data_IF_679686900395
#
_entry.id   IF_679686900395
#
_cell.length_a   1.000
_cell.length_b   1.000
_cell.length_c   1.000
_cell.angle_alpha   90.00
_cell.angle_beta   90.00
_cell.angle_gamma   90.00
#
_symmetry.space_group_name_H-M   'P 1'
#
loop_
_entity.id
_entity.type
_entity.pdbx_description
1 polymer ?
#
# COMPACT_ATOMS: atom_id res chain seq x y z
N UNK A 1 8.16 -5.83 109.91
CA UNK A 1 8.05 -4.87 108.50
C UNK A 1 9.21 -4.37 107.61
N UNK A 2 10.33 -3.52 107.99
CA UNK A 2 11.00 -3.11 107.33
C UNK A 2 11.72 -4.19 106.35
N UNK A 3 12.31 -5.62 106.95
CA UNK A 3 12.95 -6.51 106.22
C UNK A 3 11.66 -7.26 105.53
N UNK A 4 10.25 -7.16 105.01
CA UNK A 4 9.21 -8.01 104.61
C UNK A 4 9.33 -7.02 103.04
N UNK A 5 9.19 -5.59 103.62
CA UNK A 5 9.32 -4.46 102.51
C UNK A 5 10.43 -4.73 101.55
N UNK A 6 11.57 -5.00 102.12
CA UNK A 6 13.22 -5.31 101.66
C UNK A 6 12.88 -6.48 100.34
N UNK A 7 12.24 -7.57 101.43
CA UNK A 7 12.41 -8.83 100.47
C UNK A 7 10.73 -8.58 99.21
N UNK A 8 10.02 -7.89 99.42
CA UNK A 8 8.97 -7.68 98.17
C UNK A 8 9.36 -6.82 97.33
N UNK A 9 10.49 -5.46 97.93
CA UNK A 9 11.18 -4.81 96.72
C UNK A 9 12.05 -5.65 96.02
N UNK A 10 13.22 -6.11 96.38
CA UNK A 10 14.12 -7.31 95.78
C UNK A 10 13.17 -8.36 95.02
N UNK A 11 12.03 -8.98 95.12
CA UNK A 11 11.18 -9.81 94.33
C UNK A 11 10.76 -9.51 93.31
N UNK A 12 10.10 -7.82 93.82
CA UNK A 12 9.15 -7.14 92.51
C UNK A 12 10.50 -6.87 91.47
N UNK A 13 11.78 -6.38 91.98
CA UNK A 13 12.95 -5.88 91.28
C UNK A 13 13.16 -7.11 90.44
N UNK A 14 13.30 -8.83 90.88
CA UNK A 14 14.04 -9.43 89.96
C UNK A 14 12.78 -10.04 88.86
N UNK A 15 11.60 -9.91 89.25
CA UNK A 15 10.11 -9.97 88.37
C UNK A 15 9.98 -8.87 87.23
N UNK A 16 10.63 -7.65 87.58
CA UNK A 16 10.81 -6.30 86.43
C UNK A 16 11.88 -7.37 85.95
N UNK A 17 13.16 -7.88 86.36
CA UNK A 17 14.25 -8.28 85.29
C UNK A 17 13.75 -9.15 84.55
N UNK A 18 12.84 -10.15 84.93
CA UNK A 18 12.44 -11.38 84.61
C UNK A 18 11.58 -11.07 83.43
N UNK A 19 10.96 -10.06 83.57
CA UNK A 19 10.04 -9.24 82.27
C UNK A 19 10.45 -8.70 81.05
N UNK A 20 11.70 -8.33 81.78
CA UNK A 20 12.90 -7.47 80.91
C UNK A 20 13.21 -8.46 79.77
N UNK A 21 14.14 -9.60 80.35
CA UNK A 21 14.61 -10.20 79.51
C UNK A 21 13.69 -11.26 78.38
N UNK A 22 12.67 -11.60 79.29
CA UNK A 22 11.59 -12.32 78.28
C UNK A 22 11.22 -11.30 77.13
N UNK A 23 10.85 -10.41 77.07
CA UNK A 23 10.31 -8.76 76.17
C UNK A 23 11.68 -8.57 75.18
N UNK A 24 13.15 -8.83 75.63
CA UNK A 24 13.96 -8.98 74.83
C UNK A 24 14.36 -10.55 74.00
N UNK A 25 13.86 -11.26 74.50
CA UNK A 25 13.91 -12.53 74.17
C UNK A 25 12.98 -12.91 72.98
N UNK A 26 11.56 -12.13 73.16
CA UNK A 26 10.80 -12.30 72.24
C UNK A 26 10.78 -11.34 71.22
N UNK A 27 11.67 -10.07 71.42
CA UNK A 27 12.10 -8.70 70.41
C UNK A 27 13.29 -9.68 69.16
N UNK A 28 14.34 -10.65 70.28
CA UNK A 28 15.35 -11.17 69.37
C UNK A 28 14.27 -12.68 68.37
N UNK A 29 13.73 -13.08 69.22
CA UNK A 29 12.79 -14.24 68.40
C UNK A 29 11.73 -13.80 67.01
N UNK A 30 11.16 -12.21 66.93
CA UNK A 30 10.62 -11.67 66.08
C UNK A 30 11.75 -11.26 65.38
N UNK A 31 12.79 -10.59 65.56
CA UNK A 31 13.78 -10.21 64.22
C UNK A 31 14.86 -11.12 63.76
N UNK A 32 14.51 -12.46 64.47
CA UNK A 32 14.94 -13.41 63.66
C UNK A 32 14.31 -14.69 62.56
N UNK A 33 12.72 -14.01 62.65
CA UNK A 33 11.69 -14.58 62.01
C UNK A 33 11.85 -13.28 60.31
N UNK A 34 11.78 -12.16 60.94
CA UNK A 34 12.14 -11.05 59.88
C UNK A 34 13.52 -11.73 58.83
N UNK A 35 13.88 -11.62 59.40
CA UNK A 35 15.73 -12.17 59.12
C UNK A 35 15.20 -13.12 57.94
N UNK A 36 14.64 -14.68 58.69
CA UNK A 36 14.12 -16.04 57.34
C UNK A 36 13.48 -15.60 56.73
N UNK A 37 11.97 -15.15 56.95
CA UNK A 37 11.63 -14.08 55.92
C UNK A 37 12.00 -13.02 54.64
N UNK A 38 13.45 -12.49 55.02
CA UNK A 38 14.07 -11.72 53.92
C UNK A 38 14.93 -12.92 53.34
N UNK A 39 15.40 -13.53 53.87
CA UNK A 39 16.36 -14.89 53.33
C UNK A 39 15.87 -15.41 52.19
N UNK A 40 14.39 -15.79 52.63
CA UNK A 40 12.95 -16.35 51.59
C UNK A 40 13.08 -15.51 50.52
N UNK A 41 12.52 -14.32 50.77
CA UNK A 41 12.51 -13.18 49.46
C UNK A 41 13.71 -13.20 48.52
N UNK A 42 14.97 -13.41 49.19
CA UNK A 42 15.87 -13.38 48.29
C UNK A 42 16.23 -14.42 48.04
N UNK A 43 16.06 -15.85 48.05
CA UNK A 43 16.22 -16.87 47.57
C UNK A 43 14.96 -16.88 46.28
N UNK A 44 13.79 -16.71 46.28
CA UNK A 44 12.89 -16.53 45.70
C UNK A 44 13.52 -15.55 44.13
N UNK A 45 13.96 -14.37 44.63
CA UNK A 45 14.25 -13.59 43.60
C UNK A 45 15.76 -14.27 42.93
N UNK A 46 16.70 -14.51 43.83
CA UNK A 46 17.61 -15.15 42.52
C UNK A 46 17.08 -16.28 41.75
N UNK A 47 16.20 -17.11 42.47
CA UNK A 47 15.15 -18.05 41.47
C UNK A 47 14.66 -17.93 40.24
N UNK A 48 13.98 -16.61 40.18
CA UNK A 48 13.32 -16.00 39.56
C UNK A 48 13.87 -15.32 38.29
N UNK A 49 15.58 -14.57 39.08
CA UNK A 49 16.75 -14.18 38.10
C UNK A 49 17.12 -15.21 37.34
N UNK A 50 17.45 -16.54 38.02
CA UNK A 50 18.02 -17.43 36.76
C UNK A 50 17.34 -18.02 36.26
N UNK A 51 16.11 -18.86 36.58
CA UNK A 51 15.12 -18.65 35.52
C UNK A 51 15.05 -17.92 34.34
N UNK A 52 14.82 -16.75 34.68
CA UNK A 52 14.48 -15.75 33.14
C UNK A 52 16.30 -15.78 32.19
N UNK A 53 17.46 -16.08 32.85
CA UNK A 53 18.71 -16.10 32.34
C UNK A 53 18.31 -17.40 31.68
N UNK A 54 18.00 -18.58 32.04
CA UNK A 54 17.75 -19.59 31.03
C UNK A 54 17.14 -19.11 30.25
N UNK A 55 16.03 -18.78 30.39
CA UNK A 55 14.89 -18.34 29.36
C UNK A 55 15.68 -17.64 28.34
N UNK A 56 16.03 -16.11 28.51
CA UNK A 56 17.06 -15.61 27.59
C UNK A 56 18.13 -16.32 26.87
N UNK A 57 18.33 -17.64 26.82
CA UNK A 57 19.37 -18.71 26.03
C UNK A 57 18.45 -18.90 24.84
N UNK A 58 17.22 -19.06 24.85
CA UNK A 58 16.76 -19.42 23.52
C UNK A 58 16.11 -18.21 23.31
N UNK A 59 16.82 -17.95 21.95
CA UNK A 59 16.30 -16.78 21.57
C UNK A 59 15.14 -16.93 20.26
N UNK A 60 13.52 -17.04 20.63
CA UNK A 60 12.96 -16.40 19.78
C UNK A 60 12.27 -15.42 18.72
N UNK A 61 11.43 -16.00 17.87
CA UNK A 61 11.42 -15.12 16.85
C UNK A 61 9.86 -14.82 17.61
N UNK A 62 9.59 -13.07 17.51
CA UNK A 62 8.65 -13.25 17.95
C UNK A 62 7.05 -12.70 17.43
N UNK A 63 7.50 -12.94 15.59
CA UNK A 63 6.86 -13.40 14.76
C UNK A 63 7.57 -14.11 14.02
N UNK A 64 6.29 -14.64 12.80
CA UNK A 64 6.40 -15.55 11.90
C UNK A 64 6.76 -14.78 10.78
N UNK A 65 8.30 -14.93 10.04
CA UNK A 65 8.73 -14.45 9.10
C UNK A 65 9.73 -14.88 8.16
N UNK A 66 10.69 -14.17 7.29
CA UNK A 66 11.92 -14.79 6.93
C UNK A 66 13.17 -14.06 7.49
N UNK A 67 13.81 -14.68 7.99
CA UNK A 67 15.18 -14.51 8.03
C UNK A 67 16.32 -13.40 6.94
N UNK A 68 16.83 -12.34 7.00
CA UNK A 68 17.78 -12.01 6.32
C UNK A 68 19.09 -12.00 7.24
N UNK A 69 20.36 -11.24 6.42
CA UNK A 69 21.41 -11.25 7.04
C UNK A 69 21.97 -12.25 8.57
N UNK A 70 21.81 -13.20 7.91
CA UNK A 70 21.94 -14.22 8.85
C UNK A 70 23.52 -14.38 9.73
N UNK A 71 23.92 -13.87 10.61
CA UNK A 71 25.56 -13.89 10.97
C UNK A 71 25.32 -14.79 12.02
N UNK A 72 24.82 -15.90 12.43
CA UNK A 72 24.87 -16.76 13.35
C UNK A 72 25.38 -17.82 12.62
N UNK A 73 26.48 -19.31 13.31
CA UNK A 73 26.74 -20.90 13.13
C UNK A 73 26.75 -21.09 13.98
N UNK A 74 26.14 -22.55 14.20
CA UNK A 74 26.67 -23.34 15.37
C UNK A 74 28.06 -23.44 16.12
N UNK A 75 28.30 -23.15 17.60
CA UNK A 75 28.78 -22.86 18.71
C UNK A 75 29.86 -21.50 18.11
N UNK A 76 29.14 -20.47 17.66
CA UNK A 76 30.00 -19.41 17.60
C UNK A 76 29.42 -18.16 18.81
N UNK A 77 30.14 -17.96 19.28
CA UNK A 77 29.93 -17.38 20.85
C UNK A 77 29.41 -15.93 20.26
N UNK A 78 28.01 -15.41 21.05
CA UNK A 78 27.60 -14.61 20.72
C UNK A 78 27.45 -13.52 21.99
N UNK A 79 27.95 -11.99 21.54
CA UNK A 79 27.77 -10.96 22.45
C UNK A 79 26.53 -10.28 22.42
N UNK A 80 26.29 -9.71 24.16
CA UNK A 80 24.79 -9.21 24.52
C UNK A 80 25.07 -7.56 23.69
N UNK A 81 23.60 -8.02 22.55
CA UNK A 81 23.27 -6.53 21.89
C UNK A 81 23.67 -7.00 20.56
N UNK A 82 24.20 -7.77 20.71
CA UNK A 82 24.90 -8.38 19.00
C UNK A 82 23.67 -8.56 17.89
N UNK A 83 23.44 -7.94 16.95
CA UNK A 83 22.32 -8.13 15.92
C UNK A 83 22.83 -10.01 15.00
N UNK A 84 22.00 -10.29 15.54
CA UNK A 84 21.81 -12.32 15.48
C UNK A 84 21.34 -12.29 13.41
N UNK A 85 20.54 -11.31 13.11
CA UNK A 85 19.65 -11.78 11.67
C UNK A 85 18.72 -10.35 11.78
N UNK A 86 18.05 -10.21 10.72
CA UNK A 86 16.77 -9.61 10.68
C UNK A 86 15.59 -10.30 9.88
N UNK A 87 14.41 -10.01 10.92
CA UNK A 87 13.61 -10.96 10.55
C UNK A 87 12.52 -10.20 10.14
N UNK A 88 11.94 -10.10 8.98
CA UNK A 88 10.94 -9.91 7.69
C UNK A 88 9.70 -10.20 7.94
N UNK A 89 9.11 -9.90 7.76
CA UNK A 89 7.48 -10.10 8.00
C UNK A 89 7.13 -9.80 6.30
N UNK A 90 6.54 -10.94 5.68
CA UNK A 90 6.43 -10.84 4.18
C UNK A 90 5.46 -10.29 3.82
N UNK A 91 3.70 -10.57 5.01
CA UNK A 91 2.88 -9.79 5.04
C UNK A 91 2.68 -8.08 5.52
N UNK A 92 3.70 -7.73 6.19
CA UNK A 92 3.95 -6.71 6.50
C UNK A 92 4.88 -5.80 5.96
N UNK A 93 4.63 -5.16 4.50
CA UNK A 93 5.56 -4.18 3.89
C UNK A 93 4.94 -3.02 3.23
N UNK A 94 6.08 -2.21 3.46
CA UNK A 94 5.52 -0.74 2.78
C UNK A 94 6.46 -0.18 1.90
N UNK A 95 6.26 0.48 0.92
CA UNK A 95 6.37 1.16 -0.28
C UNK A 95 6.80 2.42 0.09
N UNK A 96 8.19 2.90 0.05
CA UNK A 96 8.36 4.51 0.45
C UNK A 96 8.67 4.90 -0.37
N UNK A 97 8.00 6.26 -1.43
CA UNK A 97 8.14 7.42 -2.31
C UNK A 97 8.03 8.93 -1.91
N UNK A 98 8.64 9.42 -3.03
CA UNK A 98 8.98 10.84 -2.93
C UNK A 98 8.04 11.43 -3.99
N UNK A 99 7.28 12.36 -3.64
CA UNK A 99 6.15 13.21 -4.36
C UNK A 99 6.84 14.87 -4.42
N UNK A 100 6.18 15.83 -5.18
CA UNK A 100 6.87 17.46 -4.62
C UNK A 100 6.16 18.06 -4.38
N UNK A 101 6.39 19.41 -3.95
CA UNK A 101 5.61 20.00 -2.73
C UNK A 101 3.80 19.91 -3.60
N UNK A 102 3.93 20.36 -4.93
CA UNK A 102 2.69 20.64 -5.00
C UNK A 102 1.39 19.28 -5.53
N UNK A 103 2.48 18.43 -5.22
CA UNK A 103 1.34 16.36 -5.28
C UNK A 103 0.93 16.63 -3.66
N UNK A 104 2.18 16.49 -3.33
CA UNK A 104 1.93 16.59 -1.57
C UNK A 104 0.81 17.26 -1.05
N UNK A 105 0.52 18.67 -1.79
CA UNK A 105 -0.54 19.21 -0.88
C UNK A 105 -1.94 19.01 -1.39
N UNK A 106 -1.93 17.89 -2.39
CA UNK A 106 -3.43 17.27 -2.76
C UNK A 106 -3.83 16.30 -2.30
N UNK A 107 -2.64 15.83 -1.79
CA UNK A 107 -2.56 14.88 -0.86
C UNK A 107 -3.04 15.02 1.13
N UNK A 108 -3.49 16.33 0.84
CA UNK A 108 -4.02 16.51 2.36
C UNK A 108 -5.35 16.33 2.17
N UNK A 109 -6.17 16.67 3.30
CA UNK A 109 -7.33 17.41 3.41
C UNK A 109 -7.68 18.99 3.57
N UNK A 110 -8.85 19.17 4.30
CA UNK A 110 -9.10 20.90 4.68
C UNK A 110 -8.61 20.74 5.74
N UNK A 111 -7.80 19.99 6.94
CA UNK A 111 -7.36 20.19 8.41
C UNK A 111 -6.20 20.16 8.16
N UNK A 112 -5.53 19.81 6.77
CA UNK A 112 -4.34 19.62 6.47
C UNK A 112 -3.67 18.51 6.86
N UNK A 113 -4.14 17.46 7.06
CA UNK A 113 -3.76 16.01 7.57
C UNK A 113 -3.88 15.03 6.04
N UNK A 114 -2.95 14.24 5.76
CA UNK A 114 -2.50 12.98 5.22
C UNK A 114 -3.74 12.50 4.96
N UNK A 115 -4.45 12.32 3.54
CA UNK A 115 -5.16 11.29 2.92
C UNK A 115 -5.63 9.78 3.13
N UNK A 116 -5.47 9.04 3.20
CA UNK A 116 -5.62 8.11 3.75
C UNK A 116 -6.15 6.95 2.11
N UNK A 117 -4.98 7.71 1.11
CA UNK A 117 -5.60 7.22 -0.50
C UNK A 117 -5.35 5.64 -0.56
N UNK A 118 -6.23 5.25 -2.14
CA UNK A 118 -5.54 4.11 -2.52
C UNK A 118 -4.12 4.31 -3.14
N UNK A 119 -3.29 3.58 -3.10
CA UNK A 119 -2.52 3.34 -4.32
C UNK A 119 -2.56 2.18 -4.98
N UNK A 120 -2.11 1.70 -6.09
CA UNK A 120 -1.51 0.85 -6.80
C UNK A 120 -0.23 0.56 -7.05
N UNK A 121 0.17 -0.22 -6.77
CA UNK A 121 2.21 -0.49 -6.45
C UNK A 121 2.36 -1.73 -7.96
N UNK A 122 3.18 -1.34 -8.99
CA UNK A 122 3.66 -2.00 -9.62
C UNK A 122 5.12 -2.10 -10.11
N UNK A 123 5.44 -3.64 -10.44
CA UNK A 123 6.70 -3.77 -10.24
C UNK A 123 6.59 -4.93 -11.67
N UNK A 124 7.60 -4.21 -12.09
CA UNK A 124 7.71 -4.90 -13.69
C UNK A 124 9.45 -5.82 -13.13
N UNK A 125 8.96 -7.19 -13.42
CA UNK A 125 9.80 -7.98 -12.84
C UNK A 125 9.98 -9.14 -14.36
N UNK A 126 10.98 -8.80 -14.99
CA UNK A 126 11.09 -8.95 -16.18
C UNK A 126 10.22 -10.17 -16.96
N UNK A 127 9.20 -9.45 -17.66
CA UNK A 127 7.70 -10.00 -18.30
C UNK A 127 6.94 -10.46 -17.20
N UNK A 128 7.05 -10.33 -15.59
CA UNK A 128 5.71 -10.42 -15.03
C UNK A 128 5.56 -9.18 -14.59
N UNK A 129 4.03 -8.96 -14.61
CA UNK A 129 4.07 -7.73 -13.64
C UNK A 129 3.33 -8.04 -12.18
N UNK A 130 3.82 -7.68 -11.34
CA UNK A 130 3.35 -7.94 -10.17
C UNK A 130 2.41 -6.09 -9.74
N UNK A 131 1.43 -7.01 -9.10
CA UNK A 131 0.43 -5.91 -8.95
C UNK A 131 -0.24 -5.91 -7.46
N UNK A 132 0.42 -4.99 -6.45
CA UNK A 132 -0.49 -5.02 -4.97
C UNK A 132 -1.02 -3.52 -4.54
N UNK A 133 -2.24 -3.94 -4.24
CA UNK A 133 -3.22 -2.67 -3.54
C UNK A 133 -2.47 -2.26 -2.42
N UNK A 134 -2.53 -0.74 -1.73
CA UNK A 134 -2.25 -0.61 -0.61
C UNK A 134 -2.76 0.70 -0.40
N UNK A 135 -2.45 1.44 1.09
CA UNK A 135 -3.04 2.39 1.29
C UNK A 135 -1.90 3.70 1.55
N UNK A 136 -1.66 5.06 1.81
CA UNK A 136 -0.91 6.04 2.59
C UNK A 136 -1.04 5.58 3.69
N UNK A 137 0.12 5.19 4.05
CA UNK A 137 0.15 5.31 6.03
C UNK A 137 0.30 6.47 6.62
N UNK A 138 1.73 7.30 5.94
CA UNK A 138 2.13 7.88 6.48
C UNK A 138 3.38 8.65 5.46
N UNK A 139 3.06 10.26 6.14
CA UNK A 139 3.99 11.31 5.88
C UNK A 139 5.57 10.90 6.43
N UNK A 140 6.82 11.46 6.22
CA UNK A 140 8.14 11.86 6.65
C UNK A 140 7.95 12.88 7.48
N UNK A 141 8.31 13.28 8.57
CA UNK A 141 8.10 14.49 9.35
C UNK A 141 9.37 15.23 8.87
N UNK A 142 10.48 14.62 8.54
CA UNK A 142 11.91 15.16 7.86
C UNK A 142 12.11 15.37 6.30
N UNK A 143 12.31 16.87 6.19
CA UNK A 143 12.67 16.89 4.63
C UNK A 143 13.89 16.22 4.44
N UNK A 144 14.45 15.01 4.44
CA UNK A 144 15.72 14.22 4.61
C UNK A 144 16.51 15.47 4.46
N UNK A 145 17.80 15.82 4.73
CA UNK A 145 19.28 17.06 4.01
C UNK A 145 19.41 16.33 2.75
N UNK A 146 18.82 17.73 2.09
CA UNK A 146 19.46 17.69 0.34
C UNK A 146 18.58 17.32 -0.07
N UNK A 147 17.36 16.64 0.53
CA UNK A 147 16.21 15.99 -0.53
C UNK A 147 15.19 16.99 -0.68
N UNK A 148 15.21 16.87 -2.11
CA UNK A 148 14.05 17.38 -2.71
C UNK A 148 12.61 16.45 -2.81
N UNK A 149 11.53 17.42 -2.53
CA UNK A 149 10.17 16.44 -2.39
C UNK A 149 10.20 16.02 -0.75
N UNK A 150 8.84 15.56 -0.44
CA UNK A 150 8.33 15.02 0.90
C UNK A 150 8.62 13.30 0.26
N UNK A 151 8.49 12.70 1.59
CA UNK A 151 8.92 11.08 1.23
C UNK A 151 7.30 10.68 2.29
N UNK A 152 6.51 9.89 1.41
CA UNK A 152 5.37 8.86 1.73
C UNK A 152 5.66 7.68 2.18
N UNK A 153 4.97 7.03 2.66
CA UNK A 153 5.21 5.39 3.18
C UNK A 153 3.71 5.16 2.84
N UNK A 154 3.50 4.03 2.15
CA UNK A 154 2.32 3.37 2.00
C UNK A 154 2.23 2.07 2.13
N UNK A 155 1.37 1.30 2.70
CA UNK A 155 1.19 -0.11 3.16
C UNK A 155 0.66 -0.71 2.43
N UNK A 156 1.00 -1.79 1.71
CA UNK A 156 0.78 -2.95 0.81
C UNK A 156 -0.43 -3.66 1.28
N UNK A 157 -1.73 -4.12 0.98
CA UNK A 157 -2.14 -4.50 1.48
C UNK A 157 -1.89 -6.28 0.08
N UNK A 158 -1.78 -7.42 1.08
CA UNK A 158 -0.92 -8.56 0.53
C UNK A 158 -0.43 -8.85 -0.76
N UNK A 159 1.37 -8.01 -0.17
CA UNK A 159 2.52 -7.97 -0.83
C UNK A 159 3.05 -9.21 -1.18
N UNK A 160 1.99 -9.86 -2.38
CA UNK A 160 2.50 -11.40 -2.67
C UNK A 160 3.61 -10.98 -4.21
N UNK A 161 5.10 -11.69 -3.75
CA UNK A 161 6.19 -12.00 -4.31
C UNK A 161 7.03 -10.26 -4.37
N UNK A 162 6.37 -9.64 -3.73
CA UNK A 162 7.40 -8.11 -3.64
C UNK A 162 7.98 -8.82 -2.36
N UNK A 163 9.40 -7.93 -2.62
CA UNK A 163 10.83 -7.99 -0.98
C UNK A 163 11.11 -7.03 -1.06
N UNK A 164 11.74 -6.30 0.28
CA UNK A 164 12.55 -5.27 0.44
C UNK A 164 13.95 -5.35 -0.57
N UNK A 165 13.54 -3.38 -1.04
CA UNK A 165 14.64 -3.50 -2.10
C UNK A 165 14.15 -3.36 -3.42
N UNK A 166 12.90 -3.94 -3.46
CA UNK A 166 12.53 -3.27 -5.26
C UNK A 166 11.98 -2.27 -5.40
N UNK A 167 12.25 -1.77 -7.04
CA UNK A 167 12.00 -0.70 -7.29
C UNK A 167 10.52 -0.74 -7.83
N UNK A 168 9.65 -0.04 -7.26
CA UNK A 168 8.27 -0.38 -7.89
C UNK A 168 7.98 1.29 -8.46
N UNK A 169 6.67 1.35 -9.26
CA UNK A 169 5.96 2.47 -9.53
C UNK A 169 4.68 2.38 -9.05
N UNK A 170 4.43 3.43 -8.14
CA UNK A 170 3.73 4.00 -7.23
C UNK A 170 2.29 4.78 -8.09
N UNK A 171 1.00 4.15 -7.93
CA UNK A 171 0.23 5.01 -8.32
C UNK A 171 -0.61 5.42 -8.15
N UNK A 172 -1.17 6.83 -7.30
CA UNK A 172 -1.85 7.10 -5.96
C UNK A 172 -3.08 7.43 -6.73
N UNK A 173 -4.47 7.16 -6.05
CA UNK A 173 -5.74 7.78 -6.15
C UNK A 173 -5.83 9.20 -5.10
N UNK A 174 -5.80 10.21 -6.01
CA UNK A 174 -6.38 11.31 -5.64
C UNK A 174 -7.60 11.53 -5.07
N UNK A 175 -8.04 12.41 -4.61
CA UNK A 175 -9.29 13.02 -4.39
C UNK A 175 -10.05 13.48 -5.28
N UNK A 176 -11.42 13.41 -5.56
CA UNK A 176 -12.22 13.64 -7.05
C UNK A 176 -12.04 14.58 -6.68
N UNK A 177 -11.91 15.73 -8.13
CA UNK A 177 -12.36 17.04 -8.63
C UNK A 177 -13.90 17.40 -8.79
N UNK A 178 -13.96 18.45 -7.71
CA UNK A 178 -15.42 18.79 -7.94
C UNK A 178 -15.44 20.64 -8.73
N UNK A 179 -16.83 19.90 -9.69
CA UNK A 179 -16.72 21.09 -10.43
C UNK A 179 -15.21 21.85 -11.60
N UNK A 180 -15.29 21.04 -12.17
CA UNK A 180 -14.11 20.77 -13.41
C UNK A 180 -14.75 20.37 -14.65
N UNK A 181 -13.82 21.03 -15.38
CA UNK A 181 -14.42 20.35 -16.83
C UNK A 181 -12.75 20.38 -17.39
N UNK A 182 -12.66 19.06 -18.32
CA UNK A 182 -11.63 18.72 -18.84
C UNK A 182 -11.25 19.45 -20.23
N UNK A 183 -10.78 20.20 -20.44
CA UNK A 183 -10.18 20.36 -21.57
C UNK A 183 -8.49 19.71 -22.69
N UNK A 184 -8.83 20.08 -23.75
CA UNK A 184 -6.77 19.94 -24.11
C UNK A 184 -6.23 20.91 -23.92
N UNK A 185 -4.83 20.85 -23.54
CA UNK A 185 -4.34 21.93 -23.23
C UNK A 185 -3.44 23.05 -24.28
N UNK A 186 -4.51 22.38 -25.33
CA UNK A 186 -4.47 23.40 -26.65
C UNK A 186 -5.95 24.32 -26.78
N UNK A 187 -6.92 24.54 -25.90
CA UNK A 187 -7.82 25.12 -26.04
C UNK A 187 -7.35 26.44 -25.17
N UNK A 188 -6.75 26.56 -23.97
CA UNK A 188 -6.46 27.62 -23.26
C UNK A 188 -5.11 28.28 -23.90
N UNK A 189 -5.20 29.43 -23.80
CA UNK A 189 -4.04 30.79 -23.76
C UNK A 189 -3.53 30.83 -22.77
N UNK A 190 -1.71 31.66 -23.18
CA UNK A 190 -0.96 31.65 -21.70
C UNK A 190 -1.59 32.96 -20.73
N UNK A 191 -2.82 33.20 -21.52
CA UNK A 191 -3.42 34.13 -19.95
C UNK A 191 -4.39 33.72 -19.31
N UNK A 192 -5.01 32.52 -19.81
CA UNK A 192 -6.14 31.74 -19.27
C UNK A 192 -7.33 31.83 -19.81
N UNK A 193 -7.58 32.19 -20.96
CA UNK A 193 -8.37 32.44 -21.45
C UNK A 193 -8.81 31.42 -22.71
N UNK A 194 -10.35 30.73 -22.64
CA UNK A 194 -10.75 29.68 -23.54
C UNK A 194 -11.79 30.17 -24.40
N UNK A 195 -11.97 29.96 -25.71
CA UNK A 195 -12.96 30.50 -26.64
C UNK A 195 -14.22 29.34 -26.56
N UNK A 196 -15.39 30.15 -26.42
CA UNK A 196 -16.32 29.56 -26.59
C UNK A 196 -17.37 29.69 -27.29
N UNK A 197 -18.22 29.22 -27.95
CA UNK A 197 -19.35 29.68 -28.76
C UNK A 197 -20.27 30.50 -28.28
N UNK A 198 -20.64 31.44 -29.01
CA UNK A 198 -22.18 32.12 -28.75
C UNK A 198 -23.33 31.53 -29.45
N UNK A 199 -24.47 31.75 -29.24
CA UNK A 199 -25.41 31.67 -29.80
C UNK A 199 -25.77 31.71 -31.58
N UNK A 200 -24.86 33.14 -31.87
CA UNK A 200 -24.97 33.76 -33.02
C UNK A 200 -23.83 32.89 -33.78
N UNK A 201 -23.06 31.75 -33.59
CA UNK A 201 -21.78 30.94 -34.37
C UNK A 201 -20.96 31.97 -34.26
N UNK A 202 -20.83 32.43 -33.31
CA UNK A 202 -19.34 33.82 -33.27
C UNK A 202 -18.97 33.19 -31.49
N UNK A 203 -17.37 33.45 -31.63
CA UNK A 203 -16.56 32.97 -30.54
C UNK A 203 -16.67 34.37 -29.65
N UNK A 204 -16.79 33.58 -27.66
CA UNK A 204 -16.22 34.53 -27.17
C UNK A 204 -15.32 33.85 -26.34
N UNK A 205 -14.60 35.06 -25.83
CA UNK A 205 -13.05 34.84 -25.08
C UNK A 205 -13.93 34.54 -23.71
N UNK A 206 -13.78 33.28 -22.81
CA UNK A 206 -13.96 33.50 -21.12
C UNK A 206 -12.81 33.08 -20.72
N UNK A 207 -12.31 33.98 -19.53
CA UNK A 207 -11.19 33.81 -18.10
C UNK A 207 -11.64 32.45 -17.62
N UNK A 208 -10.64 31.12 -17.84
CA UNK A 208 -11.40 30.01 -17.04
C UNK A 208 -10.15 30.40 -15.79
N UNK A 209 -10.28 29.52 -14.92
CA UNK A 209 -9.40 29.25 -13.59
C UNK A 209 -8.78 27.80 -14.01
N UNK A 210 -7.37 27.90 -13.85
CA UNK A 210 -6.53 26.65 -14.38
C UNK A 210 -6.85 25.68 -12.54
N UNK A 211 -7.11 24.67 -12.89
CA UNK A 211 -7.33 23.60 -12.07
C UNK A 211 -5.99 22.69 -11.72
N UNK A 212 -5.73 22.10 -12.93
CA UNK A 212 -4.75 21.54 -13.04
C UNK A 212 -4.12 21.02 -14.60
N UNK A 213 -3.09 20.11 -14.27
CA UNK A 213 -2.17 19.77 -15.87
C UNK A 213 -2.48 18.33 -15.75
N UNK A 214 -2.91 17.54 -16.54
CA UNK A 214 -2.64 16.30 -16.71
C UNK A 214 -2.25 15.75 -18.01
N UNK A 215 -1.15 15.27 -18.22
CA UNK A 215 -0.69 14.88 -19.55
C UNK A 215 -1.07 15.84 -20.84
N UNK A 216 -1.84 15.80 -21.58
CA UNK A 216 -2.38 16.49 -22.92
C UNK A 216 -3.20 17.49 -22.16
N UNK A 217 -4.06 17.30 -21.73
CA UNK A 217 -5.36 17.71 -20.78
C UNK A 217 -5.20 18.80 -20.20
N UNK A 218 -6.18 19.73 -19.10
CA UNK A 218 -6.16 20.71 -18.47
C UNK A 218 -7.12 20.63 -17.79
N UNK A 219 -7.50 20.88 -16.51
CA UNK A 219 -8.80 20.87 -15.80
C UNK A 219 -9.08 22.30 -15.69
N UNK A 220 -10.18 22.97 -16.01
CA UNK A 220 -10.63 23.93 -15.82
C UNK A 220 -11.96 24.71 -15.02
N UNK A 221 -12.02 25.59 -13.78
CA UNK A 221 -13.09 25.72 -13.75
C UNK A 221 -13.40 27.35 -14.18
N UNK A 222 -15.03 27.37 -14.77
CA UNK A 222 -15.33 28.86 -14.84
C UNK A 222 -16.89 28.33 -15.80
N UNK A 223 -17.14 29.46 -16.04
CA UNK A 223 -18.79 29.65 -16.53
C UNK A 223 -19.05 29.12 -18.04
N UNK A 224 -18.27 27.92 -18.45
CA UNK A 224 -18.18 26.96 -19.51
C UNK A 224 -18.97 25.95 -19.96
N UNK A 225 -19.75 25.66 -18.42
CA UNK A 225 -20.19 24.01 -18.37
C UNK A 225 -21.62 24.60 -19.37
N UNK A 226 -21.50 23.13 -20.09
CA UNK A 226 -22.82 23.18 -21.39
C UNK A 226 -22.37 24.06 -22.33
N UNK A 227 -21.25 24.81 -22.89
CA UNK A 227 -21.25 25.53 -24.08
C UNK A 227 -19.82 24.79 -25.02
N UNK A 228 -19.91 25.32 -25.85
CA UNK A 228 -19.21 24.40 -27.03
C UNK A 228 -18.13 25.32 -26.98
N UNK A 229 -16.77 24.35 -26.46
CA UNK A 229 -15.73 24.88 -26.59
C UNK A 229 -14.39 24.62 -27.77
N UNK A 230 -13.83 25.53 -27.75
CA UNK A 230 -12.81 25.62 -29.14
C UNK A 230 -11.65 24.47 -28.38
N UNK A 231 -11.68 23.57 -29.06
CA UNK A 231 -10.10 22.36 -28.80
C UNK A 231 -9.16 22.74 -29.19
N UNK A 232 -8.53 23.14 -30.37
CA UNK A 232 -7.43 24.01 -30.38
C UNK A 232 -7.69 25.42 -30.72
N UNK A 233 -6.76 26.38 -29.98
CA UNK A 233 -7.28 27.99 -30.75
C UNK A 233 -6.16 27.79 -31.63
N UNK A 234 -6.01 28.37 -32.55
CA UNK A 234 -5.46 28.82 -34.00
C UNK A 234 -5.20 30.22 -33.73
N UNK A 235 -3.97 31.05 -33.86
CA UNK A 235 -3.21 32.00 -33.38
C UNK A 235 -4.67 33.07 -34.34
N UNK A 236 -5.47 32.28 -35.20
CA UNK A 236 -6.39 33.16 -36.22
C UNK A 236 -7.64 33.07 -35.20
N UNK A 237 -7.83 32.50 -34.57
CA UNK A 237 -9.23 32.13 -33.51
C UNK A 237 -9.02 33.78 -32.63
N UNK A 238 -10.12 34.66 -32.21
CA UNK A 238 -10.29 35.01 -31.39
C UNK A 238 -11.60 35.77 -31.36
N UNK A 239 -11.75 36.38 -30.01
CA UNK A 239 -13.28 37.22 -30.02
C UNK A 239 -13.56 37.82 -30.95
N UNK A 240 -15.20 37.41 -31.48
CA UNK A 240 -15.90 37.98 -32.24
C UNK A 240 -15.94 37.17 -33.55
N UNK A 241 -14.77 36.63 -33.85
CA UNK A 241 -14.89 35.63 -34.98
C UNK A 241 -16.34 35.10 -35.25
N UNK A 242 -17.02 34.77 -36.34
CA UNK A 242 -17.92 33.69 -37.02
C UNK A 242 -17.27 32.60 -37.15
N UNK A 243 -17.33 31.32 -36.72
CA UNK A 243 -17.07 30.23 -37.21
C UNK A 243 -17.89 29.57 -37.22
N UNK A 244 -17.75 28.05 -37.82
CA UNK A 244 -18.72 27.15 -38.36
C UNK A 244 -18.69 25.57 -37.50
N UNK A 245 -18.98 25.43 -36.57
CA UNK A 245 -18.42 24.25 -35.79
C UNK A 245 -18.72 23.09 -36.43
N UNK A 246 -17.60 22.37 -35.90
CA UNK A 246 -17.36 20.86 -36.45
C UNK A 246 -17.41 20.14 -34.66
N UNK A 247 -18.44 19.53 -34.59
CA UNK A 247 -18.94 19.60 -33.55
C UNK A 247 -18.40 17.80 -33.26
N UNK A 248 -16.94 17.53 -32.57
CA UNK A 248 -17.02 16.27 -32.72
C UNK A 248 -17.97 15.30 -31.97
N UNK A 249 -18.52 13.83 -32.38
CA UNK A 249 -19.31 13.26 -31.81
C UNK A 249 -19.30 13.16 -29.87
N UNK A 250 -19.85 13.65 -29.24
CA UNK A 250 -19.62 12.92 -27.73
C UNK A 250 -18.72 11.69 -27.91
N UNK A 251 -17.93 11.48 -26.91
CA UNK A 251 -17.65 9.97 -26.59
C UNK A 251 -18.73 10.02 -25.30
N UNK A 252 -19.78 8.59 -25.73
CA UNK A 252 -20.31 8.13 -24.72
C UNK A 252 -20.01 8.39 -23.71
N UNK A 253 -20.53 8.34 -22.51
CA UNK A 253 -20.14 8.54 -21.52
C UNK A 253 -20.87 6.93 -21.00
N UNK A 254 -19.76 6.49 -20.44
CA UNK A 254 -20.06 5.13 -19.71
C UNK A 254 -20.95 4.78 -18.49
N UNK A 255 -21.97 5.78 -18.23
CA UNK A 255 -22.35 6.15 -17.13
C UNK A 255 -24.16 6.36 -17.06
N UNK A 256 -24.94 5.34 -17.95
CA UNK A 256 -26.17 5.03 -17.94
C UNK A 256 -26.11 3.37 -18.03
N UNK A 257 -26.20 2.11 -17.32
CA UNK A 257 -26.83 1.08 -17.50
C UNK A 257 -26.72 0.73 -15.97
N UNK A 258 -28.24 1.28 -15.20
CA UNK A 258 -28.76 0.78 -14.14
C UNK A 258 -30.40 1.62 -14.35
N UNK A 259 -31.61 0.49 -14.34
CA UNK A 259 -32.63 0.85 -14.40
C UNK A 259 -33.16 1.44 -15.53
N UNK A 260 -33.96 0.56 -16.49
CA UNK A 260 -35.28 0.05 -16.34
C UNK A 260 -35.44 -1.32 -17.10
N UNK A 261 -35.88 -2.51 -16.55
CA UNK A 261 -35.93 -3.75 -17.54
C UNK A 261 -37.02 -3.76 -18.45
N UNK A 262 -36.96 -4.72 -19.34
CA UNK A 262 -37.46 -5.85 -19.66
C UNK A 262 -36.69 -6.88 -20.81
N UNK A 263 -37.19 -7.81 -20.11
CA UNK A 263 -36.72 -9.38 -20.15
C UNK A 263 -36.03 -9.27 -21.67
N UNK A 264 -34.72 -9.81 -21.77
CA UNK A 264 -33.83 -10.97 -23.21
C UNK A 264 -33.15 -11.47 -22.06
N UNK A 265 -33.14 -13.48 -21.90
CA UNK A 265 -31.77 -14.04 -21.32
C UNK A 265 -30.77 -14.15 -21.68
N UNK A 266 -29.80 -13.88 -20.75
CA UNK A 266 -28.37 -14.63 -20.20
C UNK A 266 -27.53 -14.24 -21.51
N UNK A 267 -26.30 -13.98 -21.15
CA UNK A 267 -25.23 -13.26 -21.82
C UNK A 267 -23.92 -13.70 -20.63
N UNK A 268 -23.34 -14.66 -20.85
CA UNK A 268 -21.90 -15.09 -20.18
C UNK A 268 -21.07 -13.93 -20.51
N UNK A 269 -20.17 -13.76 -19.72
CA UNK A 269 -18.75 -13.15 -19.84
C UNK A 269 -17.69 -14.40 -21.19
N UNK A 270 -17.81 -13.71 -22.23
CA UNK A 270 -16.72 -14.62 -22.60
C UNK A 270 -17.10 -14.49 -24.60
N UNK A 271 -16.97 -13.73 -25.10
CA UNK A 271 -17.70 -13.50 -26.50
C UNK A 271 -16.30 -13.37 -27.36
N UNK A 272 -15.09 -13.97 -27.16
CA UNK A 272 -14.22 -14.38 -27.93
C UNK A 272 -14.86 -13.91 -29.06
N UNK A 273 -14.41 -13.24 -30.10
CA UNK A 273 -14.81 -12.40 -31.51
C UNK A 273 -14.11 -14.10 -32.22
N UNK A 274 -15.57 -14.92 -32.69
CA UNK A 274 -15.22 -16.16 -33.48
C UNK A 274 -15.12 -16.17 -35.07
N UNK A 275 -14.02 -16.67 -35.76
CA UNK A 275 -14.19 -16.34 -37.00
C UNK A 275 -14.00 -17.69 -37.43
N UNK A 276 -14.92 -17.83 -38.67
CA UNK A 276 -14.78 -18.40 -40.03
C UNK A 276 -13.48 -18.14 -40.79
N UNK A 277 -12.63 -19.29 -40.60
CA UNK A 277 -11.20 -19.74 -41.51
C UNK A 277 -11.78 -20.46 -42.83
N UNK A 278 -11.12 -19.75 -43.75
CA UNK A 278 -11.09 -20.39 -45.11
C UNK A 278 -10.55 -21.56 -45.23
N UNK A 279 -10.60 -23.09 -45.57
CA UNK A 279 -9.96 -24.20 -46.19
C UNK A 279 -8.52 -24.03 -46.07
N UNK A 280 -8.09 -22.95 -47.27
CA UNK A 280 -6.88 -22.48 -47.10
C UNK A 280 -6.18 -21.92 -46.09
N UNK A 281 -6.51 -20.82 -45.52
CA UNK A 281 -5.95 -20.39 -44.32
C UNK A 281 -5.96 -21.20 -43.07
N UNK A 282 -6.96 -22.20 -42.69
CA UNK A 282 -5.95 -22.87 -41.95
C UNK A 282 -5.45 -23.80 -42.25
N UNK A 283 -4.80 -24.60 -43.39
CA UNK A 283 -3.62 -25.60 -43.80
C UNK A 283 -2.84 -24.57 -43.50
N UNK A 284 -2.55 -23.78 -44.12
CA UNK A 284 -1.00 -23.06 -43.43
C UNK A 284 -0.93 -22.60 -42.01
N UNK A 285 -2.22 -22.80 -41.27
CA UNK A 285 -2.08 -21.84 -39.86
C UNK A 285 -1.54 -23.76 -39.02
N UNK A 286 -2.16 -24.88 -39.40
CA UNK A 286 -1.92 -26.00 -39.15
C UNK A 286 -0.25 -26.21 -39.36
N UNK A 287 0.35 -26.08 -40.55
CA UNK A 287 1.72 -26.58 -41.13
C UNK A 287 2.52 -25.51 -40.42
N UNK A 288 2.61 -24.29 -40.29
CA UNK A 288 3.22 -23.92 -39.28
C UNK A 288 3.38 -24.40 -37.73
N UNK A 289 2.17 -24.71 -37.72
CA UNK A 289 1.97 -25.19 -35.63
C UNK A 289 2.66 -26.57 -35.89
N UNK A 290 2.72 -27.39 -37.14
CA UNK A 290 3.14 -28.52 -37.21
C UNK A 290 5.06 -28.43 -37.22
N UNK A 291 5.04 -27.42 -38.22
CA UNK A 291 6.89 -27.23 -38.13
C UNK A 291 7.17 -26.47 -37.27
N UNK A 292 6.79 -26.20 -36.55
CA UNK A 292 7.78 -25.33 -35.07
C UNK A 292 8.37 -26.41 -34.00
N UNK A 293 9.37 -26.20 -33.99
CA UNK A 293 9.75 -27.11 -33.03
C UNK A 293 10.46 -26.53 -31.53
N UNK A 294 10.10 -25.56 -31.37
CA UNK A 294 9.90 -24.83 -30.10
C UNK A 294 9.18 -24.55 -29.33
N UNK A 295 7.82 -25.58 -29.95
CA UNK A 295 6.61 -25.78 -29.13
C UNK A 295 6.64 -26.83 -28.32
N UNK A 296 6.03 -26.79 -26.78
CA UNK A 296 5.84 -28.42 -26.10
C UNK A 296 5.07 -29.22 -26.93
N UNK A 297 4.69 -30.41 -26.59
CA UNK A 297 3.77 -31.39 -27.91
C UNK A 297 2.59 -30.96 -27.05
N UNK A 298 2.52 -30.62 -25.72
CA UNK A 298 0.72 -30.61 -25.02
C UNK A 298 0.31 -29.32 -25.57
N UNK A 299 1.13 -28.29 -26.13
CA UNK A 299 0.58 -27.17 -26.42
C UNK A 299 0.12 -27.47 -27.74
N UNK A 300 0.97 -27.84 -28.81
CA UNK A 300 0.87 -28.00 -29.89
C UNK A 300 -0.32 -28.58 -30.33
N UNK A 301 -0.69 -30.05 -29.21
CA UNK A 301 -2.12 -31.01 -29.02
C UNK A 301 -3.36 -29.79 -28.72
N UNK A 302 -3.49 -28.90 -28.28
CA UNK A 302 -4.30 -28.41 -28.38
C UNK A 302 -4.55 -26.96 -28.51
N UNK A 303 -3.39 -26.53 -29.97
CA UNK A 303 -3.99 -25.64 -30.78
C UNK A 303 -4.20 -26.29 -31.80
N UNK A 304 -3.59 -27.78 -32.40
CA UNK A 304 -4.15 -28.41 -33.38
C UNK A 304 -5.83 -28.37 -33.37
N UNK A 305 -5.87 -29.10 -31.84
CA UNK A 305 -7.64 -29.77 -31.73
C UNK A 305 -8.56 -28.18 -32.33
N UNK A 306 -8.32 -27.03 -31.46
CA UNK A 306 -8.62 -25.56 -31.61
C UNK A 306 -8.54 -25.19 -33.35
N UNK A 307 -7.61 -25.24 -33.74
CA UNK A 307 -7.73 -24.98 -35.44
C UNK A 307 -8.40 -26.20 -36.32
N UNK A 308 -9.09 -27.12 -35.93
CA UNK A 308 -10.13 -28.32 -36.38
C UNK A 308 -11.46 -27.91 -36.22
N UNK A 309 -11.88 -27.26 -35.59
CA UNK A 309 -13.06 -26.66 -34.83
C UNK A 309 -13.67 -25.22 -35.71
N UNK A 310 -14.22 -25.33 -36.28
CA UNK A 310 -15.33 -24.31 -37.55
C UNK A 310 -15.08 -23.05 -37.41
N UNK A 311 -15.62 -22.75 -36.11
CA UNK A 311 -15.68 -21.58 -35.84
C UNK A 311 -14.23 -21.15 -34.77
N UNK A 312 -13.25 -20.16 -34.64
CA UNK A 312 -11.99 -20.44 -34.16
C UNK A 312 -11.57 -18.67 -33.74
N UNK A 313 -11.48 -18.37 -32.03
CA UNK A 313 -11.14 -17.48 -31.90
C UNK A 313 -10.14 -16.19 -32.65
N UNK A 314 -10.26 -15.16 -33.55
CA UNK A 314 -9.68 -14.38 -33.74
C UNK A 314 -8.32 -13.51 -32.92
N UNK A 315 -8.24 -14.04 -32.12
CA UNK A 315 -7.10 -12.90 -31.12
C UNK A 315 -6.16 -14.90 -31.31
N UNK A 316 -6.23 -16.26 -31.68
CA UNK A 316 -5.42 -16.67 -31.51
C UNK A 316 -4.92 -17.19 -32.66
N UNK A 317 -5.40 -16.81 -34.27
CA UNK A 317 -5.22 -16.87 -35.75
C UNK A 317 -4.41 -15.71 -35.54
N UNK A 318 -4.66 -14.11 -35.09
CA UNK A 318 -3.51 -13.09 -35.21
C UNK A 318 -2.91 -13.42 -34.61
N UNK A 319 -2.18 -14.33 -33.49
CA UNK A 319 -0.79 -14.54 -32.79
C UNK A 319 -0.08 -15.82 -33.96
N UNK A 320 -0.76 -16.39 -34.24
CA UNK A 320 0.08 -17.35 -34.93
C UNK A 320 0.63 -16.60 -36.46
N UNK A 321 -0.43 -15.42 -37.13
CA UNK A 321 -0.29 -14.58 -38.04
C UNK A 321 0.81 -13.70 -38.02
N UNK A 322 1.24 -13.11 -36.87
CA UNK A 322 2.10 -12.17 -36.25
C UNK A 322 3.42 -13.05 -36.57
N UNK A 323 3.29 -14.41 -36.21
CA UNK A 323 4.65 -15.01 -35.84
C UNK A 323 5.07 -15.54 -36.65
N UNK A 324 4.39 -15.58 -38.21
CA UNK A 324 4.00 -16.35 -39.09
C UNK A 324 5.26 -15.27 -40.00
N UNK A 325 4.62 -14.05 -39.84
CA UNK A 325 5.03 -12.63 -40.59
C UNK A 325 6.49 -11.97 -40.18
N UNK A 326 6.41 -12.23 -39.11
CA UNK A 326 7.73 -11.78 -38.80
C UNK A 326 9.69 -12.76 -38.95
#
# INVERSE_FOLDING_TARGET
TATATETADLAASSARGAVLSRRQAAAQAETRVDQAATRILRAELALAEARRRLAETAVVAPFDGTLSETNVVAGRLVAANERLAELIDPDDLEVSFRVSTAQYSRLLDASGDLVNADVAVELDAAGVDLIAQGRISRASVTAGEGATGRLIFAALERPVGFKPGDFVTVRVREPALADVIRLPAAAMDATGEVLVLTEDDRLEGIVVELVRRQGDDILVRGPVIGRDVVEARSPLLGAGIGVRPLRRPAPEDDATADAEGTDAEGQQPGAEAMLELSDERRARLVAFVEGNTRMPDDAKARVLARLAEPLVPARMVARIEDRMGG
#
